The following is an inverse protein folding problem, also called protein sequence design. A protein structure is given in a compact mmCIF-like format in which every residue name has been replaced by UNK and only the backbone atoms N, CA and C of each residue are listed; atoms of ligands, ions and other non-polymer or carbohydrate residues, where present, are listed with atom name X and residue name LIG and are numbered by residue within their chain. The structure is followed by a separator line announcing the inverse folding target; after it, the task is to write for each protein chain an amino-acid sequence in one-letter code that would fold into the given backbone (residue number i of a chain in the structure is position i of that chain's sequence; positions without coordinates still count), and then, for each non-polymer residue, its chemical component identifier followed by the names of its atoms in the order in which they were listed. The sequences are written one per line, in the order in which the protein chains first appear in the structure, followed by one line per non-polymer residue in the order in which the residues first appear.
data_IF_640327220526
#
_entry.id   IF_640327220526
#
_cell.length_a   1.000
_cell.length_b   1.000
_cell.length_c   1.000
_cell.angle_alpha   90.00
_cell.angle_beta   90.00
_cell.angle_gamma   90.00
#
_symmetry.space_group_name_H-M   'P 1'
#
loop_
_entity.id
_entity.type
_entity.pdbx_description
1 polymer ?
#
# COMPACT_ATOMS: atom_id res chain seq x y z
N UNK A 1 11.14 -34.79 2.46
CA UNK A 1 10.78 -33.31 3.57
C UNK A 1 11.94 -32.40 3.71
N UNK A 2 11.53 -30.60 3.29
CA UNK A 2 12.71 -29.81 3.39
C UNK A 2 13.06 -30.17 4.97
N UNK A 3 14.87 -30.04 5.12
CA UNK A 3 14.93 -29.44 6.65
C UNK A 3 14.88 -28.51 6.34
N UNK A 4 13.80 -27.85 8.06
CA UNK A 4 13.89 -26.54 8.10
C UNK A 4 15.04 -25.99 8.80
N UNK A 5 15.62 -25.01 8.52
CA UNK A 5 17.29 -24.44 8.76
C UNK A 5 17.02 -23.99 10.05
N UNK A 6 18.18 -24.31 11.19
CA UNK A 6 18.31 -23.95 12.41
C UNK A 6 19.05 -23.20 12.78
N UNK A 7 19.15 -22.03 13.15
CA UNK A 7 20.19 -20.96 13.98
C UNK A 7 20.09 -20.78 15.38
N UNK A 8 21.50 -20.36 15.54
CA UNK A 8 21.57 -20.18 17.07
C UNK A 8 20.89 -18.46 17.42
N UNK A 9 20.32 -18.73 18.70
CA UNK A 9 19.85 -17.52 19.63
C UNK A 9 20.43 -16.23 19.24
N UNK A 10 21.98 -16.10 19.20
CA UNK A 10 22.60 -14.79 18.74
C UNK A 10 22.20 -14.15 17.26
N UNK A 11 22.00 -15.18 16.49
CA UNK A 11 22.02 -14.76 14.87
C UNK A 11 20.40 -15.19 14.98
N UNK A 12 19.36 -15.30 15.34
CA UNK A 12 17.94 -15.12 15.57
C UNK A 12 17.65 -13.28 16.06
N UNK A 13 18.41 -13.38 17.70
CA UNK A 13 18.65 -11.81 18.15
C UNK A 13 19.23 -10.91 16.94
N UNK A 14 20.11 -11.11 16.49
CA UNK A 14 20.47 -10.08 15.18
C UNK A 14 19.56 -9.84 14.41
N UNK A 15 19.31 -10.66 13.99
CA UNK A 15 17.98 -10.55 12.85
C UNK A 15 16.73 -9.83 13.20
N UNK A 16 16.16 -10.20 13.93
CA UNK A 16 14.96 -9.55 15.08
C UNK A 16 15.22 -8.16 15.38
N UNK A 17 16.81 -7.76 15.47
CA UNK A 17 16.70 -6.47 15.98
C UNK A 17 16.80 -6.17 17.56
N UNK A 18 16.81 -7.16 18.25
CA UNK A 18 17.04 -7.34 19.92
C UNK A 18 17.61 -7.99 20.59
N UNK A 19 18.16 -7.54 21.84
CA UNK A 19 18.96 -8.18 22.59
C UNK A 19 19.10 -9.87 22.39
N UNK A 20 19.91 -10.33 22.86
CA UNK A 20 19.78 -11.66 23.44
C UNK A 20 18.73 -12.57 24.63
N UNK A 21 18.85 -11.24 25.58
CA UNK A 21 18.17 -10.95 26.94
C UNK A 21 16.48 -11.16 26.69
N UNK A 22 16.28 -10.24 25.60
CA UNK A 22 15.14 -9.88 25.05
C UNK A 22 14.31 -10.87 24.57
N UNK A 23 14.82 -11.74 23.54
CA UNK A 23 14.24 -13.12 22.58
C UNK A 23 14.76 -14.04 23.87
N UNK A 24 15.47 -13.92 24.55
CA UNK A 24 15.19 -15.17 26.15
C UNK A 24 13.83 -15.43 26.75
N UNK A 25 13.56 -13.67 26.81
CA UNK A 25 11.84 -13.07 27.82
C UNK A 25 11.16 -13.88 26.96
N UNK A 26 11.41 -13.64 25.45
CA UNK A 26 9.86 -14.09 24.72
C UNK A 26 9.69 -15.51 24.64
N UNK A 27 10.87 -16.23 25.07
CA UNK A 27 11.00 -17.42 24.97
C UNK A 27 10.49 -18.17 26.55
N UNK A 28 10.42 -17.60 27.28
CA UNK A 28 10.03 -17.97 28.85
C UNK A 28 8.57 -17.41 28.89
N UNK A 29 8.45 -16.49 28.10
CA UNK A 29 6.70 -16.10 28.15
C UNK A 29 5.77 -16.51 26.75
N UNK A 30 6.43 -17.31 26.14
CA UNK A 30 5.87 -18.53 25.35
C UNK A 30 5.45 -17.63 23.88
N UNK A 31 6.21 -16.23 23.74
CA UNK A 31 6.06 -16.20 22.31
C UNK A 31 7.04 -16.45 21.05
N UNK A 32 7.98 -17.24 21.77
CA UNK A 32 8.70 -17.51 20.53
C UNK A 32 9.59 -19.11 21.34
N UNK A 33 9.02 -20.19 20.61
CA UNK A 33 9.29 -21.30 21.16
C UNK A 33 10.96 -21.63 20.25
N UNK A 34 12.01 -21.59 21.08
CA UNK A 34 13.03 -22.62 20.70
C UNK A 34 13.12 -24.03 20.34
N UNK A 35 14.08 -24.94 19.78
CA UNK A 35 14.25 -26.19 19.91
C UNK A 35 15.63 -26.32 20.52
N UNK A 36 15.57 -27.10 21.54
CA UNK A 36 16.80 -27.41 22.35
C UNK A 36 17.71 -28.45 21.79
N UNK A 37 18.55 -27.92 21.24
CA UNK A 37 19.91 -28.94 21.44
C UNK A 37 19.94 -30.25 22.20
N UNK A 38 20.87 -31.66 22.01
CA UNK A 38 21.15 -32.09 23.08
C UNK A 38 21.94 -31.33 23.78
N UNK A 39 22.91 -30.32 23.19
CA UNK A 39 24.49 -29.63 24.08
C UNK A 39 23.32 -28.48 25.13
N UNK A 40 21.95 -28.77 25.16
CA UNK A 40 21.60 -27.36 25.81
C UNK A 40 21.55 -25.84 24.93
N UNK A 41 21.63 -25.82 23.86
CA UNK A 41 21.60 -24.76 23.43
C UNK A 41 20.18 -24.61 22.58
N UNK A 42 19.55 -22.80 22.66
CA UNK A 42 18.96 -22.70 21.97
C UNK A 42 18.63 -22.32 20.49
N UNK A 43 17.62 -23.20 19.71
CA UNK A 43 18.26 -22.81 18.29
C UNK A 43 17.24 -22.60 17.94
N UNK A 44 16.54 -22.29 16.68
CA UNK A 44 15.37 -21.11 16.20
C UNK A 44 15.54 -21.56 14.99
N UNK A 45 13.72 -22.23 14.45
CA UNK A 45 13.95 -22.05 12.81
C UNK A 45 13.71 -20.65 12.08
N UNK A 46 14.93 -20.61 11.04
CA UNK A 46 15.52 -19.76 10.40
C UNK A 46 13.85 -19.18 9.57
N UNK A 47 13.42 -19.78 9.10
CA UNK A 47 12.14 -19.32 8.58
C UNK A 47 10.87 -18.31 9.48
N UNK A 48 10.75 -18.81 10.30
CA UNK A 48 9.92 -18.52 11.74
C UNK A 48 10.53 -17.19 12.14
N UNK A 49 11.89 -16.98 12.45
CA UNK A 49 12.79 -15.75 12.53
C UNK A 49 12.57 -14.84 11.63
N UNK A 50 12.80 -14.97 10.22
CA UNK A 50 12.60 -14.76 9.12
C UNK A 50 11.15 -13.85 9.33
N UNK A 51 10.01 -14.51 9.33
CA UNK A 51 8.85 -14.24 9.42
C UNK A 51 8.52 -13.17 10.31
N UNK A 52 9.12 -12.91 11.60
CA UNK A 52 9.09 -12.53 12.83
C UNK A 52 10.08 -10.82 12.93
N UNK A 53 11.06 -11.04 11.53
CA UNK A 53 11.78 -9.92 11.22
C UNK A 53 10.56 -8.48 11.08
N UNK A 54 11.12 -7.54 12.11
CA UNK A 54 10.09 -6.20 11.93
C UNK A 54 10.36 -5.96 9.90
N UNK A 55 9.67 -6.14 8.99
CA UNK A 55 10.20 -6.39 7.68
C UNK A 55 10.08 -4.20 7.82
N UNK A 56 10.25 -3.66 6.97
CA UNK A 56 9.61 -1.76 6.91
C UNK A 56 8.05 -2.72 6.11
N UNK A 57 7.16 -1.79 6.67
CA UNK A 57 6.11 -2.14 6.44
C UNK A 57 5.95 -1.65 4.68
N UNK A 58 5.25 -2.34 3.77
CA UNK A 58 5.20 -1.91 2.47
C UNK A 58 4.65 -0.36 2.36
N UNK A 59 3.64 -0.16 3.21
CA UNK A 59 3.58 1.16 3.20
C UNK A 59 4.70 2.10 3.81
N UNK A 60 5.68 1.47 4.53
CA UNK A 60 6.56 2.57 4.65
C UNK A 60 8.12 2.55 3.70
N UNK A 61 8.03 1.51 3.26
CA UNK A 61 9.13 1.60 1.62
C UNK A 61 8.28 2.17 0.44
N UNK A 62 7.12 2.32 0.14
CA UNK A 62 6.14 3.08 -0.65
C UNK A 62 6.58 4.51 0.20
N UNK A 63 6.32 4.87 0.87
CA UNK A 63 5.88 6.19 1.41
C UNK A 63 7.98 6.87 1.17
N UNK A 64 8.36 6.00 2.15
CA UNK A 64 9.66 6.20 1.62
C UNK A 64 10.19 6.63 -0.09
N UNK A 65 9.85 5.50 -0.17
CA UNK A 65 10.04 5.52 -2.69
C UNK A 65 9.65 6.79 -2.91
N UNK A 66 8.16 7.32 -2.60
CA UNK A 66 7.37 8.77 -2.83
C UNK A 66 8.05 10.10 -2.54
N UNK A 67 8.75 9.80 -1.09
CA UNK A 67 9.26 11.09 -0.71
C UNK A 67 10.12 11.14 -1.14
N UNK A 68 11.55 9.95 -1.70
CA UNK A 68 12.43 10.94 -2.35
C UNK A 68 12.60 12.31 -3.28
N UNK A 69 13.89 12.97 -2.82
CA UNK A 69 13.62 13.77 -3.76
C UNK A 69 14.02 13.37 -5.78
N UNK A 70 14.81 12.39 -5.48
CA UNK A 70 14.91 11.70 -7.01
C UNK A 70 15.06 10.21 -7.05
N UNK A 71 13.90 10.34 -8.16
CA UNK A 71 13.48 9.01 -8.75
C UNK A 71 14.52 7.87 -8.80
N UNK A 72 14.19 6.54 -8.28
CA UNK A 72 14.75 5.59 -8.42
C UNK A 72 13.82 4.60 -8.34
N UNK A 73 14.15 3.54 -9.43
CA UNK A 73 12.98 2.19 -9.38
C UNK A 73 12.91 1.56 -8.02
N UNK A 74 11.93 1.18 -7.59
CA UNK A 74 11.80 0.60 -6.28
C UNK A 74 12.17 -0.77 -6.80
N UNK A 75 12.23 -2.06 -5.75
CA UNK A 75 12.27 -2.82 -5.56
C UNK A 75 11.36 -3.62 -6.97
N UNK A 76 12.23 -4.79 -7.88
CA UNK A 76 11.28 -4.79 -9.11
C UNK A 76 10.58 -5.71 -8.63
N UNK A 77 9.70 -6.51 -7.21
CA UNK A 77 8.90 -7.15 -6.89
C UNK A 77 8.16 -5.83 -6.40
N UNK A 78 7.92 -4.65 -6.12
CA UNK A 78 7.14 -3.65 -6.12
C UNK A 78 6.43 -2.99 -7.46
N UNK A 79 7.32 -3.07 -8.49
CA UNK A 79 7.70 -2.10 -9.20
C UNK A 79 6.55 -2.59 -11.03
N UNK A 80 5.49 -1.54 -11.08
CA UNK A 80 4.99 -1.64 -12.23
C UNK A 80 5.34 -0.35 -12.82
N UNK A 81 6.10 -0.83 -14.12
CA UNK A 81 6.66 0.18 -15.13
C UNK A 81 5.57 0.43 -15.70
N UNK A 82 4.81 -0.20 -16.15
CA UNK A 82 3.44 0.19 -17.30
C UNK A 82 2.16 -0.21 -16.82
N UNK A 83 1.30 -0.11 -17.45
CA UNK A 83 0.00 -0.32 -17.16
C UNK A 83 -0.39 -1.61 -17.22
N UNK A 84 0.13 -2.37 -18.20
CA UNK A 84 0.26 -3.62 -18.37
C UNK A 84 0.95 -4.55 -17.21
N UNK A 85 1.63 -4.44 -16.80
CA UNK A 85 2.91 -4.93 -15.76
C UNK A 85 1.58 -4.76 -14.23
N UNK A 86 0.91 -3.69 -14.53
CA UNK A 86 -0.03 -3.36 -12.97
C UNK A 86 -1.66 -3.84 -13.47
N UNK A 87 -2.02 -4.12 -14.69
CA UNK A 87 -3.29 -5.46 -14.77
C UNK A 87 -2.58 -6.54 -14.54
N UNK A 88 -2.10 -6.97 -15.06
CA UNK A 88 -1.01 -8.07 -14.52
C UNK A 88 -1.75 -8.53 -13.38
N UNK A 89 -0.65 -7.82 -12.56
CA UNK A 89 -0.89 -8.04 -10.94
C UNK A 89 -2.07 -7.94 -10.02
N UNK A 90 -2.92 -6.92 -10.76
CA UNK A 90 -4.16 -7.15 -10.16
C UNK A 90 -5.00 -7.63 -10.63
N UNK A 91 -4.60 -8.92 -11.71
CA UNK A 91 -5.35 -10.46 -12.06
C UNK A 91 -4.57 -11.43 -11.37
N UNK A 92 -3.53 -11.41 -10.59
CA UNK A 92 -3.30 -12.32 -9.59
C UNK A 92 -3.71 -11.69 -8.36
N UNK A 93 -3.56 -10.54 -8.32
CA UNK A 93 -4.27 -10.21 -6.75
C UNK A 93 -5.71 -10.85 -6.82
N UNK A 94 -6.27 -10.51 -7.31
CA UNK A 94 -7.85 -11.06 -7.74
C UNK A 94 -7.91 -12.63 -7.37
N UNK A 95 -6.99 -13.45 -8.15
CA UNK A 95 -7.10 -14.76 -8.05
C UNK A 95 -6.16 -14.97 -6.26
N UNK A 96 -5.81 -13.89 -5.64
CA UNK A 96 -5.54 -14.39 -4.20
C UNK A 96 -6.24 -14.26 -3.42
N UNK A 97 -7.45 -12.93 -3.67
CA UNK A 97 -8.56 -12.31 -2.52
C UNK A 97 -9.57 -13.40 -2.60
N UNK A 98 -9.66 -14.28 -4.09
CA UNK A 98 -10.77 -15.35 -4.08
C UNK A 98 -10.75 -16.51 -3.48
N UNK A 99 -9.82 -17.19 -3.19
CA UNK A 99 -9.21 -18.21 -1.95
C UNK A 99 -9.41 -17.40 -0.15
N UNK A 100 -10.33 -16.01 -0.42
CA UNK A 100 -9.81 -15.89 1.42
C UNK A 100 -11.61 -16.02 1.43
N UNK A 101 -11.93 -16.90 2.14
CA UNK A 101 -13.14 -17.28 2.73
C UNK A 101 -13.95 -16.20 3.04
N UNK A 102 -13.22 -14.98 4.01
CA UNK A 102 -14.10 -13.96 4.84
C UNK A 102 -14.34 -12.72 4.13
N UNK A 103 -13.83 -12.76 2.74
CA UNK A 103 -14.11 -11.74 1.94
C UNK A 103 -14.67 -11.84 0.19
N UNK A 104 -14.94 -13.24 0.47
CA UNK A 104 -15.84 -13.88 -0.58
C UNK A 104 -16.09 -13.31 -1.44
N UNK A 105 -17.35 -12.73 -0.93
CA UNK A 105 -18.51 -11.60 -1.52
C UNK A 105 -17.87 -10.43 -1.95
N UNK A 106 -16.86 -10.00 -1.19
CA UNK A 106 -16.73 -8.53 -1.78
C UNK A 106 -15.18 -8.34 -2.53
N UNK A 107 -14.61 -9.07 -2.42
CA UNK A 107 -13.14 -9.33 -3.41
C UNK A 107 -12.99 -9.02 -4.66
N UNK A 108 -14.31 -8.96 -5.17
CA UNK A 108 -14.46 -7.88 -6.74
C UNK A 108 -14.07 -6.67 -6.68
N UNK A 109 -14.99 -6.18 -5.51
CA UNK A 109 -15.29 -4.88 -5.10
C UNK A 109 -14.10 -3.76 -4.62
N UNK A 110 -12.91 -4.56 -4.00
CA UNK A 110 -11.94 -4.65 -3.68
C UNK A 110 -10.83 -4.29 -4.98
N UNK A 111 -11.13 -5.90 -5.45
CA UNK A 111 -10.07 -5.67 -6.77
C UNK A 111 -10.18 -4.47 -7.68
N UNK A 112 -12.03 -3.45 -7.96
CA UNK A 112 -12.17 -2.97 -8.76
C UNK A 112 -11.81 -1.83 -8.12
N UNK A 113 -11.75 -1.24 -6.53
CA UNK A 113 -10.77 0.32 -5.81
C UNK A 113 -9.24 -0.01 -6.48
N UNK A 114 -9.05 -1.26 -6.04
CA UNK A 114 -7.52 -0.52 -6.34
C UNK A 114 -6.98 -0.79 -7.71
N UNK A 115 -7.56 -1.70 -8.78
CA UNK A 115 -7.67 -1.33 -10.22
C UNK A 115 -7.60 0.58 -10.52
N UNK A 116 -8.75 0.39 -10.33
CA UNK A 116 -9.47 2.45 -10.42
C UNK A 116 -8.09 3.27 -9.48
N UNK A 117 -7.74 2.90 -8.47
CA UNK A 117 -6.40 3.98 -7.51
C UNK A 117 -5.25 3.80 -8.78
N UNK A 118 -4.95 2.25 -9.37
CA UNK A 118 -3.68 2.51 -9.47
C UNK A 118 -3.59 2.46 -11.62
N UNK A 119 -4.49 2.61 -11.78
CA UNK A 119 -5.25 3.00 -13.31
C UNK A 119 -5.10 4.41 -13.51
N UNK A 120 -5.91 5.89 -12.73
CA UNK A 120 -5.20 6.74 -12.64
C UNK A 120 -4.22 7.19 -12.41
N UNK A 121 -3.09 6.67 -11.77
CA UNK A 121 -1.66 7.08 -12.03
C UNK A 121 -1.07 6.66 -13.53
N UNK A 122 -1.63 5.80 -14.40
CA UNK A 122 -0.90 5.81 -15.66
C UNK A 122 -1.88 6.66 -16.37
N UNK A 123 -3.40 6.77 -16.47
CA UNK A 123 -3.75 7.98 -17.24
C UNK A 123 -3.44 8.79 -17.31
N UNK A 124 -3.30 9.89 -16.00
CA UNK A 124 -2.82 11.19 -15.24
C UNK A 124 -1.26 11.86 -15.29
N UNK A 125 -0.94 10.84 -16.07
CA UNK A 125 0.66 10.91 -16.23
C UNK A 125 1.64 10.46 -17.18
N UNK A 126 0.70 10.12 -18.21
CA UNK A 126 0.92 9.24 -19.84
C UNK A 126 1.45 10.74 -20.25
N UNK A 127 2.66 10.30 -20.91
CA UNK A 127 3.61 11.37 -21.12
C UNK A 127 4.02 12.56 -20.73
N UNK A 128 3.62 12.49 -19.42
CA UNK A 128 3.79 13.83 -18.36
C UNK A 128 4.54 13.70 -16.87
N UNK A 129 5.28 12.23 -16.59
CA UNK A 129 5.68 12.01 -15.54
C UNK A 129 7.15 12.19 -15.25
N UNK A 130 6.69 13.51 -14.00
CA UNK A 130 7.82 14.20 -13.81
C UNK A 130 9.58 13.49 -13.57
N UNK A 131 9.53 12.22 -12.95
CA UNK A 131 10.78 11.51 -13.19
C UNK A 131 10.92 9.82 -13.70
N UNK A 132 10.88 9.08 -12.78
CA UNK A 132 10.53 7.59 -12.86
C UNK A 132 8.87 7.13 -13.22
N UNK A 133 8.86 6.53 -14.76
CA UNK A 133 7.41 6.21 -15.08
C UNK A 133 6.89 5.20 -13.97
N UNK A 134 5.41 5.10 -13.89
CA UNK A 134 5.29 3.76 -13.24
C UNK A 134 5.14 4.08 -11.53
N UNK A 135 4.47 2.63 -10.81
CA UNK A 135 3.83 2.83 -9.77
C UNK A 135 4.43 1.46 -9.03
N UNK A 136 4.78 1.91 -7.46
CA UNK A 136 4.51 0.80 -6.54
C UNK A 136 3.57 0.17 -6.24
N UNK A 137 3.24 -0.91 -6.60
CA UNK A 137 2.48 -2.14 -6.57
C UNK A 137 3.09 -3.20 -5.39
N UNK A 138 2.42 -2.74 -3.87
CA UNK A 138 2.79 -3.92 -2.44
C UNK A 138 1.27 -4.21 -2.34
N UNK A 139 1.37 -6.06 -1.96
CA UNK A 139 0.60 -6.68 -1.53
C UNK A 139 0.95 -7.57 -0.28
N UNK A 140 0.53 -7.24 0.74
CA UNK A 140 0.61 -8.44 1.92
C UNK A 140 -0.51 -9.12 2.89
N UNK A 141 -1.17 -9.81 1.92
CA UNK A 141 -2.34 -10.73 2.69
C UNK A 141 -2.52 -11.23 3.74
N UNK A 142 -0.97 -11.29 4.62
CA UNK A 142 -0.75 -11.72 6.28
C UNK A 142 -1.17 -10.35 6.91
N UNK A 143 -1.10 -9.51 6.74
CA UNK A 143 -1.19 -8.02 6.98
C UNK A 143 -2.62 -7.38 6.51
N UNK A 144 -3.25 -8.32 5.63
CA UNK A 144 -4.26 -7.46 4.58
C UNK A 144 -4.14 -6.15 4.19
N UNK A 145 -3.47 -5.93 3.65
CA UNK A 145 -3.01 -4.30 3.17
C UNK A 145 -2.26 -5.00 1.50
N UNK A 146 -2.77 -3.19 1.11
CA UNK A 146 -2.26 -3.41 -0.42
C UNK A 146 -2.25 -2.01 -0.26
N UNK A 147 -0.89 -1.69 -0.89
CA UNK A 147 -0.23 -0.18 -1.01
C UNK A 147 0.04 -0.47 -3.13
N UNK A 148 -0.48 1.42 -2.82
CA UNK A 148 -0.33 1.80 -4.22
C UNK A 148 0.54 3.32 -4.54
N UNK A 149 1.43 3.41 -4.81
CA UNK A 149 2.01 4.65 -4.73
C UNK A 149 2.51 4.93 -6.55
N UNK A 150 2.57 6.29 -6.47
CA UNK A 150 3.07 6.57 -7.54
C UNK A 150 3.85 8.00 -7.84
N UNK A 151 4.96 8.32 -8.33
CA UNK A 151 5.76 9.59 -8.31
C UNK A 151 5.45 10.52 -9.49
N UNK A 152 4.01 10.70 -10.14
CA UNK A 152 3.37 11.04 -10.97
C UNK A 152 2.90 12.88 -10.46
N UNK A 153 2.19 13.55 -10.92
CA UNK A 153 2.08 15.12 -10.64
C UNK A 153 1.51 15.37 -10.15
N UNK A 154 0.26 14.66 -9.24
CA UNK A 154 -0.28 14.77 -8.13
C UNK A 154 -1.97 14.88 -8.58
N UNK A 155 -2.59 15.21 -7.44
CA UNK A 155 -4.22 15.71 -8.07
C UNK A 155 -4.27 17.26 -8.02
N UNK A 156 -3.73 17.99 -7.11
CA UNK A 156 -3.84 19.20 -7.50
C UNK A 156 -2.95 19.81 -8.94
N UNK A 157 -2.57 19.30 -9.21
CA UNK A 157 -1.35 19.93 -10.28
C UNK A 157 -2.40 19.38 -11.97
N UNK A 158 -3.30 18.32 -11.17
CA UNK A 158 -4.20 17.67 -12.34
C UNK A 158 -5.12 18.45 -12.80
N UNK A 159 -5.78 18.43 -11.31
CA UNK A 159 -7.25 19.15 -11.66
C UNK A 159 -7.07 20.96 -11.82
N UNK A 160 -6.18 21.41 -10.99
CA UNK A 160 -5.76 23.16 -11.70
C UNK A 160 -6.31 23.23 -12.90
N UNK A 161 -5.82 22.13 -13.91
CA UNK A 161 -6.13 22.48 -15.36
C UNK A 161 -7.36 22.33 -15.72
N UNK A 162 -8.61 21.85 -14.93
CA UNK A 162 -9.60 21.89 -15.04
C UNK A 162 -10.67 22.63 -13.87
N UNK A 163 -9.76 22.98 -12.89
CA UNK A 163 -10.33 23.70 -11.71
C UNK A 163 -9.67 24.75 -11.41
N UNK A 164 -9.30 25.52 -12.19
CA UNK A 164 -8.24 26.84 -11.51
C UNK A 164 -8.62 27.21 -10.25
N UNK A 165 -9.43 27.60 -9.79
CA UNK A 165 -9.64 28.19 -8.74
C UNK A 165 -9.50 27.57 -7.50
N UNK A 166 -8.91 25.59 -7.48
CA UNK A 166 -8.74 25.06 -6.54
C UNK A 166 -7.32 25.84 -5.92
N UNK A 167 -7.32 26.19 -4.53
CA UNK A 167 -6.31 26.95 -4.18
C UNK A 167 -5.09 26.17 -3.51
N UNK A 168 -5.20 24.63 -2.92
CA UNK A 168 -4.37 24.10 -2.07
C UNK A 168 -4.46 22.08 -2.53
N UNK A 169 -3.85 21.18 -2.04
CA UNK A 169 -3.51 20.03 -1.93
C UNK A 169 -4.98 19.31 -1.39
N UNK A 170 -5.58 20.58 -0.07
CA UNK A 170 -6.59 19.61 0.83
C UNK A 170 -8.00 19.82 0.02
N UNK A 171 -8.13 20.86 -0.81
CA UNK A 171 -9.49 21.31 -1.70
C UNK A 171 -9.21 20.12 -2.81
N UNK A 172 -8.11 20.14 -3.51
CA UNK A 172 -8.14 19.38 -4.55
C UNK A 172 -7.99 18.18 -4.42
N UNK A 173 -7.88 17.43 -3.19
CA UNK A 173 -8.27 16.35 -2.41
C UNK A 173 -9.62 15.76 -2.11
N UNK A 174 -10.02 16.55 -1.45
CA UNK A 174 -11.86 16.73 -1.07
C UNK A 174 -12.30 16.76 -2.78
N UNK A 175 -12.06 17.51 -3.97
CA UNK A 175 -13.01 17.69 -5.10
C UNK A 175 -13.16 16.36 -5.59
N UNK A 176 -11.64 15.80 -6.03
CA UNK A 176 -11.45 14.92 -6.57
C UNK A 176 -12.33 13.24 -6.08
N UNK A 177 -12.46 13.29 -4.81
CA UNK A 177 -13.50 12.41 -3.97
C UNK A 177 -14.89 12.72 -3.67
N UNK A 178 -15.35 14.02 -3.93
CA UNK A 178 -16.84 14.37 -3.90
C UNK A 178 -17.56 14.69 -4.64
N UNK A 179 -17.00 15.50 -5.95
CA UNK A 179 -17.32 16.23 -6.83
C UNK A 179 -17.37 15.77 -8.58
N UNK A 180 -18.27 15.23 -9.53
CA UNK A 180 -18.63 14.92 -10.43
C UNK A 180 -17.62 16.29 -11.45
N UNK A 181 -16.73 15.81 -11.79
CA UNK A 181 -16.20 16.79 -12.71
C UNK A 181 -16.57 16.04 -14.30
N UNK A 182 -17.61 17.18 -14.93
CA UNK A 182 -18.26 17.06 -16.22
C UNK A 182 -17.35 17.13 -17.66
N UNK A 183 -16.53 18.17 -17.46
CA UNK A 183 -15.65 18.63 -18.54
C UNK A 183 -15.28 17.76 -19.35
N UNK A 184 -15.32 16.53 -19.39
CA UNK A 184 -14.31 16.10 -20.51
C UNK A 184 -15.61 15.16 -21.52
N UNK A 185 -16.29 15.79 -21.99
CA UNK A 185 -16.82 14.93 -22.89
C UNK A 185 -15.77 14.23 -24.34
N UNK A 186 -15.78 13.40 -24.98
CA UNK A 186 -16.53 12.25 -24.80
C UNK A 186 -15.97 10.88 -23.18
N UNK A 187 -15.79 11.07 -22.60
CA UNK A 187 -15.32 9.75 -21.24
C UNK A 187 -15.58 10.31 -20.83
N UNK A 188 -16.23 8.89 -19.72
CA UNK A 188 -16.52 8.36 -18.45
C UNK A 188 -14.98 8.42 -17.39
N UNK A 189 -14.02 9.70 -17.79
CA UNK A 189 -12.93 10.19 -16.76
C UNK A 189 -13.01 11.21 -16.26
N UNK A 190 -13.07 10.84 -14.59
CA UNK A 190 -13.58 11.39 -13.69
C UNK A 190 -14.23 11.19 -12.60
N UNK A 191 -14.53 10.11 -12.65
CA UNK A 191 -15.40 8.95 -11.19
C UNK A 191 -15.02 8.27 -10.58
N UNK A 192 -13.43 7.74 -11.41
CA UNK A 192 -12.51 6.44 -10.62
C UNK A 192 -12.73 6.63 -8.64
N UNK A 193 -11.95 8.08 -8.12
CA UNK A 193 -11.68 8.01 -6.92
C UNK A 193 -13.31 8.00 -6.31
N UNK A 194 -14.53 8.77 -6.80
CA UNK A 194 -15.68 8.68 -6.40
C UNK A 194 -16.30 6.85 -6.04
N UNK A 195 -16.05 6.43 -7.07
CA UNK A 195 -16.59 5.19 -7.13
C UNK A 195 -16.19 4.29 -6.21
N UNK A 196 -14.45 4.84 -5.82
CA UNK A 196 -13.55 4.04 -5.20
C UNK A 196 -14.19 4.38 -3.30
N UNK A 197 -14.74 5.21 -3.05
CA UNK A 197 -15.30 6.25 -2.13
C UNK A 197 -16.13 5.25 -1.78
N UNK A 198 -16.92 4.94 -2.64
CA UNK A 198 -18.28 4.51 -2.75
C UNK A 198 -18.38 2.57 -2.17
N UNK A 199 -16.95 2.10 -2.66
CA UNK A 199 -16.32 1.10 -2.69
C UNK A 199 -16.17 0.97 -1.10
N UNK A 200 -15.63 1.24 -0.37
CA UNK A 200 -14.99 1.51 1.59
C UNK A 200 -16.18 1.21 2.20
N UNK A 201 -17.30 1.42 2.17
CA UNK A 201 -18.11 0.85 2.73
C UNK A 201 -18.93 -0.64 2.63
N UNK A 202 -19.25 -0.88 1.23
CA UNK A 202 -19.66 -1.72 0.65
C UNK A 202 -18.50 -3.00 0.85
N UNK A 203 -17.24 -3.10 0.60
CA UNK A 203 -16.36 -4.06 0.73
C UNK A 203 -16.06 -4.20 2.02
N UNK A 204 -16.29 -3.23 3.11
CA UNK A 204 -15.96 -3.23 4.50
C UNK A 204 -14.35 -3.27 4.39
N UNK A 205 -13.93 -2.02 3.46
CA UNK A 205 -12.20 -1.77 3.53
C UNK A 205 -12.26 -0.44 4.43
N UNK A 206 -10.65 -0.36 5.08
CA UNK A 206 -10.51 1.05 4.90
C UNK A 206 -9.83 1.61 3.96
N UNK A 207 -9.73 2.76 3.50
CA UNK A 207 -8.66 3.48 2.67
C UNK A 207 -7.71 4.66 3.46
N UNK A 208 -6.59 4.56 3.38
CA UNK A 208 -5.87 5.81 3.45
C UNK A 208 -5.32 6.07 2.43
N UNK A 209 -5.44 7.53 1.85
CA UNK A 209 -5.06 8.02 0.90
C UNK A 209 -4.08 9.55 0.76
N UNK A 210 -3.21 9.65 -0.03
CA UNK A 210 -2.31 11.29 0.21
C UNK A 210 -1.80 11.54 -1.35
N UNK A 211 -1.80 13.01 -1.43
CA UNK A 211 -1.46 13.35 -2.34
C UNK A 211 -1.09 14.66 -1.88
N UNK A 212 0.28 15.00 -2.76
CA UNK A 212 1.05 16.71 -1.84
C UNK A 212 1.47 16.55 -0.34
N UNK A 213 0.23 17.57 0.35
CA UNK A 213 0.62 17.40 1.55
C UNK A 213 -1.40 16.78 2.15
N UNK A 214 -1.86 16.71 0.91
CA UNK A 214 -3.75 16.21 1.88
C UNK A 214 -3.64 14.73 1.46
N UNK A 215 -4.03 14.56 2.97
CA UNK A 215 -4.50 13.04 3.64
C UNK A 215 -5.89 13.32 3.63
N UNK A 216 -6.53 11.90 3.56
CA UNK A 216 -7.52 11.42 3.59
C UNK A 216 -7.33 9.74 4.41
N UNK A 217 -8.85 9.55 5.01
CA UNK A 217 -8.87 8.55 5.71
C UNK A 217 -10.41 7.75 5.41
N UNK A 218 -10.97 7.29 4.67
CA UNK A 218 -12.14 6.81 4.99
C UNK A 218 -12.50 5.20 5.57
N UNK A 219 -13.33 5.07 6.05
CA UNK A 219 -13.94 3.66 7.02
C UNK A 219 -14.65 3.30 6.64
N UNK A 220 -15.21 1.79 6.80
CA UNK A 220 -16.21 1.51 6.52
C UNK A 220 -17.68 1.80 7.33
N UNK A 221 -17.32 2.42 8.85
CA UNK A 221 -18.43 3.16 9.19
C UNK A 221 -18.61 4.52 9.37
N UNK A 222 -17.31 5.05 8.46
CA UNK A 222 -17.76 6.62 8.55
C UNK A 222 -16.88 6.92 6.80
N UNK A 223 -17.89 7.77 6.16
CA UNK A 223 -16.97 7.67 4.73
C UNK A 223 -17.48 9.30 4.63
N UNK A 224 -17.49 10.30 5.84
CA UNK A 224 -17.27 11.40 5.57
C UNK A 224 -16.06 11.94 4.81
N UNK A 225 -16.02 12.61 4.55
CA UNK A 225 -14.70 13.00 3.99
C UNK A 225 -13.81 14.00 5.11
N UNK A 226 -13.01 13.50 5.43
CA UNK A 226 -12.44 14.65 6.53
C UNK A 226 -10.61 14.71 6.01
N UNK A 227 -10.17 15.67 5.12
CA UNK A 227 -8.95 16.28 4.71
C UNK A 227 -8.12 16.85 5.67
N UNK A 228 -7.00 16.11 5.85
CA UNK A 228 -5.61 16.41 6.96
C UNK A 228 -4.52 17.14 6.00
N UNK A 229 -3.55 17.90 6.92
CA UNK A 229 -2.48 18.42 6.07
C UNK A 229 -1.84 16.93 7.01
N UNK A 230 -0.92 16.49 6.17
CA UNK A 230 0.38 15.64 6.35
C UNK A 230 1.39 16.37 6.74
N UNK A 231 2.24 15.19 7.53
CA UNK A 231 3.38 15.92 7.82
C UNK A 231 4.96 15.76 6.96
N UNK A 232 4.72 14.72 6.00
CA UNK A 232 5.47 14.58 4.35
C UNK A 232 5.00 15.05 3.24
N UNK A 233 5.44 15.86 2.62
CA UNK A 233 4.94 16.19 1.27
C UNK A 233 5.66 15.54 0.03
N UNK A 234 4.84 15.16 -1.18
CA UNK A 234 5.22 14.41 -2.65
C UNK A 234 4.59 14.98 -3.40
N UNK A 235 4.99 14.51 -4.23
CA UNK A 235 4.14 14.93 -5.97
C UNK A 235 2.78 13.98 -6.02
N UNK A 236 3.43 13.00 -6.21
CA UNK A 236 2.34 11.84 -6.67
C UNK A 236 1.65 11.32 -5.44
N UNK A 237 1.36 10.16 -5.50
CA UNK A 237 -0.10 9.51 -4.68
C UNK A 237 0.54 8.26 -3.99
N UNK A 238 -0.08 8.46 -2.96
CA UNK A 238 0.18 7.08 -2.10
C UNK A 238 -1.29 6.79 -1.08
N UNK A 239 -1.76 5.14 -1.64
CA UNK A 239 -3.15 4.91 -0.84
C UNK A 239 -2.29 3.73 -0.50
N UNK A 240 -3.01 3.20 0.48
CA UNK A 240 -3.01 1.95 1.59
C UNK A 240 -4.62 1.44 1.35
N UNK A 241 -4.91 0.31 1.42
CA UNK A 241 -6.14 -0.11 1.59
C UNK A 241 -6.28 -1.44 2.79
N UNK A 242 -6.73 -1.19 3.24
CA UNK A 242 -6.88 -2.37 4.85
C UNK A 242 -8.49 -3.14 4.17
N UNK A 243 -8.13 -4.50 4.11
CA UNK A 243 -9.50 -5.44 3.90
C UNK A 243 -9.24 -6.61 5.22
#
# INVERSE_FOLDING_TARGET
MKKNKLIPIGKAAKMLGVSVATLQRWHKNGKLIPIISIKGRRQYILEEIEARIPKKSIFSEALVWVSREKGVEPNKEFYCQNSSDLQFRVKKLENQLSEIENIKDVYSLIVAAVGEIGNNSFDHNLGNWPDIPGIFFGVNLLKRQIVLADRGQGIFKTLKRVKPELENDEQALETAFTEIISGRAPEERGNGLKFVKRIVPLAHIELFFQTGTATLNLTDKDSSIIVNSGKIKFRGCLALVNF
#
